data_IF_217246803148
#
_entry.id   IF_217246803148
#
_cell.length_a   1.000
_cell.length_b   1.000
_cell.length_c   1.000
_cell.angle_alpha   90.00
_cell.angle_beta   90.00
_cell.angle_gamma   90.00
#
_symmetry.space_group_name_H-M   'P 1'
#
loop_
_entity.id
_entity.type
_entity.pdbx_description
1 polymer ?
#
# COMPACT_ATOMS: atom_id res chain seq x y z
N UNK A 1 12.94 -0.40 -0.85
CA UNK A 1 12.98 -0.22 0.56
C UNK A 1 13.85 -0.73 0.85
N UNK A 2 14.59 -0.53 2.20
CA UNK A 2 15.62 -1.37 2.79
C UNK A 2 15.36 -2.60 3.13
N UNK A 3 16.32 -4.00 3.82
CA UNK A 3 15.91 -4.87 3.47
C UNK A 3 15.74 -4.97 5.18
N UNK A 4 16.17 -4.22 5.80
CA UNK A 4 16.18 -3.53 7.16
C UNK A 4 14.57 -3.48 7.73
N UNK A 5 14.54 -2.32 6.85
CA UNK A 5 12.81 -1.47 6.75
C UNK A 5 11.86 -2.20 6.44
N UNK A 6 12.08 -3.47 5.27
CA UNK A 6 11.05 -4.47 5.16
C UNK A 6 10.99 -6.09 6.00
N UNK A 7 11.74 -6.01 6.91
CA UNK A 7 11.92 -6.69 8.05
C UNK A 7 10.78 -6.41 9.51
N UNK A 8 11.22 -4.97 9.60
CA UNK A 8 10.36 -4.15 10.63
C UNK A 8 9.08 -4.09 10.23
N UNK A 9 8.74 -3.62 8.86
CA UNK A 9 7.25 -3.96 8.49
C UNK A 9 6.93 -5.14 8.44
N UNK A 10 7.59 -6.25 8.21
CA UNK A 10 6.94 -7.28 8.38
C UNK A 10 6.63 -7.76 9.88
N UNK A 11 7.56 -7.32 10.79
CA UNK A 11 6.89 -8.12 12.16
C UNK A 11 5.95 -7.00 12.61
N UNK A 12 5.41 -5.62 12.00
CA UNK A 12 4.75 -4.46 12.31
C UNK A 12 3.26 -5.59 11.52
N UNK A 13 3.17 -5.37 10.58
CA UNK A 13 2.38 -6.08 9.85
C UNK A 13 1.88 -7.60 11.09
N UNK A 14 2.90 -8.53 10.90
CA UNK A 14 2.34 -9.66 11.81
C UNK A 14 1.70 -8.94 13.24
N UNK A 15 2.49 -8.27 14.05
CA UNK A 15 1.73 -7.70 15.23
C UNK A 15 0.19 -7.60 14.93
N UNK A 16 -0.14 -6.22 13.63
CA UNK A 16 -1.32 -6.29 14.06
C UNK A 16 -2.60 -6.96 13.02
N UNK A 17 -2.19 -8.16 12.36
CA UNK A 17 -3.00 -8.81 11.46
C UNK A 17 -2.80 -10.17 12.56
N UNK A 18 -2.05 -10.96 12.85
CA UNK A 18 -2.02 -12.25 13.43
C UNK A 18 -3.53 -12.57 13.99
N UNK A 19 -3.98 -11.52 14.78
CA UNK A 19 -5.60 -11.57 15.43
C UNK A 19 -6.92 -12.11 14.42
N UNK A 20 -6.45 -11.57 13.04
CA UNK A 20 -7.52 -11.85 12.14
C UNK A 20 -7.32 -12.96 11.25
N UNK A 21 -6.84 -13.83 11.96
CA UNK A 21 -5.49 -14.84 10.76
C UNK A 21 -7.48 -15.88 10.93
N UNK A 22 -7.84 -16.62 9.94
CA UNK A 22 -8.43 -17.39 10.13
C UNK A 22 -7.45 -18.75 9.18
N UNK A 23 -7.82 -19.55 9.71
CA UNK A 23 -7.40 -21.03 10.04
C UNK A 23 -5.26 -21.01 10.44
N UNK A 24 -4.74 -21.75 9.47
CA UNK A 24 -3.29 -21.35 9.72
C UNK A 24 -2.02 -20.33 8.91
N UNK A 25 -3.19 -20.34 7.78
CA UNK A 25 -2.00 -19.46 6.96
C UNK A 25 -2.86 -18.15 6.92
N UNK A 26 -2.08 -16.93 6.84
CA UNK A 26 -2.20 -15.83 5.86
C UNK A 26 -2.03 -15.40 4.69
N UNK A 27 -2.57 -14.82 3.45
CA UNK A 27 -1.90 -14.73 2.06
C UNK A 27 -0.99 -13.18 2.07
N UNK A 28 0.08 -12.66 1.45
CA UNK A 28 0.67 -11.57 1.79
C UNK A 28 0.51 -11.32 0.11
N UNK A 29 0.51 -10.82 -0.41
CA UNK A 29 0.63 -10.29 -2.21
C UNK A 29 1.37 -8.68 -2.24
N UNK A 30 2.66 -9.09 -2.65
CA UNK A 30 3.42 -7.81 -2.41
C UNK A 30 3.39 -7.66 -4.08
N UNK A 31 4.26 -6.51 -4.69
CA UNK A 31 4.71 -5.83 -5.49
C UNK A 31 5.84 -6.20 -5.72
N UNK A 32 6.75 -7.18 -7.30
CA UNK A 32 7.84 -7.31 -7.48
C UNK A 32 8.67 -7.15 -7.43
N UNK A 33 9.04 -6.05 -6.60
CA UNK A 33 10.62 -5.35 -5.84
C UNK A 33 11.61 -6.41 -5.23
N UNK A 34 12.84 -6.40 -5.67
CA UNK A 34 13.39 -6.88 -6.02
C UNK A 34 14.36 -6.75 -4.02
N UNK A 35 13.47 -6.04 -3.27
CA UNK A 35 13.86 -6.63 -1.35
C UNK A 35 13.47 -7.13 -0.97
N UNK A 36 12.55 -8.44 -1.41
CA UNK A 36 11.82 -9.57 -1.01
C UNK A 36 12.29 -10.95 -1.05
N UNK A 37 13.57 -11.03 -1.47
CA UNK A 37 14.46 -12.24 -1.80
C UNK A 37 15.66 -12.54 -1.20
N UNK A 38 15.75 -12.02 -0.25
CA UNK A 38 16.80 -12.13 1.18
C UNK A 38 16.18 -13.21 1.46
N UNK A 39 17.07 -14.38 1.97
CA UNK A 39 16.71 -15.71 3.14
C UNK A 39 15.98 -15.29 4.32
N UNK A 40 16.36 -14.08 5.30
CA UNK A 40 16.01 -13.38 6.22
C UNK A 40 14.68 -13.45 5.95
N UNK A 41 13.90 -12.69 5.04
CA UNK A 41 12.09 -12.53 4.44
C UNK A 41 11.97 -14.43 4.61
N UNK A 42 12.16 -14.71 3.58
CA UNK A 42 12.03 -16.39 3.49
C UNK A 42 11.78 -17.20 4.87
N UNK A 43 12.58 -16.83 5.76
CA UNK A 43 12.59 -17.70 7.04
C UNK A 43 11.84 -17.33 7.76
N UNK A 44 11.52 -15.39 8.04
CA UNK A 44 10.46 -14.57 8.83
C UNK A 44 8.92 -15.15 8.05
N UNK A 45 8.73 -14.70 6.53
CA UNK A 45 7.56 -15.65 5.83
C UNK A 45 7.07 -16.97 7.11
N UNK A 46 7.81 -18.18 6.67
CA UNK A 46 7.90 -19.57 7.24
C UNK A 46 7.68 -19.46 8.48
N UNK A 47 8.27 -18.86 9.68
CA UNK A 47 8.03 -18.71 10.96
C UNK A 47 6.79 -18.24 11.35
N UNK A 48 5.84 -17.32 10.64
CA UNK A 48 4.83 -16.46 10.86
C UNK A 48 3.68 -16.94 10.25
N UNK A 49 3.82 -17.84 9.40
CA UNK A 49 3.13 -18.76 8.61
C UNK A 49 2.42 -17.53 7.59
N UNK A 50 2.89 -17.04 6.78
CA UNK A 50 2.66 -15.70 5.98
C UNK A 50 3.20 -16.74 4.44
N UNK A 51 2.11 -16.53 3.60
CA UNK A 51 2.83 -17.18 2.29
C UNK A 51 2.70 -16.00 1.77
N UNK A 52 3.36 -16.24 0.54
CA UNK A 52 3.51 -14.72 -0.23
C UNK A 52 3.60 -14.94 -1.43
N UNK A 53 3.05 -14.04 -2.42
CA UNK A 53 2.50 -14.10 -3.33
C UNK A 53 2.88 -12.96 -3.99
N UNK A 54 4.55 -12.68 -5.12
CA UNK A 54 4.91 -11.59 -5.79
C UNK A 54 4.16 -11.49 -7.32
N UNK A 55 4.00 -10.16 -7.71
CA UNK A 55 2.93 -10.24 -8.91
C UNK A 55 3.76 -9.61 -10.01
N UNK A 56 3.83 -9.73 -10.68
CA UNK A 56 4.63 -9.62 -11.87
C UNK A 56 4.83 -8.88 -12.22
N UNK A 57 6.17 -8.55 -12.49
CA UNK A 57 6.67 -6.72 -13.43
C UNK A 57 5.69 -6.34 -13.84
N UNK A 58 5.43 -4.95 -13.65
CA UNK A 58 4.64 -4.26 -14.36
C UNK A 58 2.95 -4.29 -14.53
N UNK A 59 2.58 -5.30 -13.88
CA UNK A 59 1.55 -6.06 -13.79
C UNK A 59 0.81 -4.96 -12.79
N UNK A 60 1.62 -4.26 -12.20
CA UNK A 60 0.51 -3.30 -10.71
C UNK A 60 -0.81 -2.62 -11.03
N UNK A 61 -0.77 -1.90 -11.82
CA UNK A 61 -2.40 -0.76 -12.36
C UNK A 61 -3.48 -2.02 -12.75
N UNK A 62 -3.27 -3.18 -12.64
CA UNK A 62 -4.17 -4.25 -13.48
C UNK A 62 -4.49 -5.10 -11.99
N UNK A 63 -3.36 -5.52 -11.17
CA UNK A 63 -3.74 -6.75 -10.47
C UNK A 63 -3.22 -6.40 -8.92
N UNK A 64 -2.71 -4.75 -8.52
CA UNK A 64 -2.83 -4.86 -7.56
C UNK A 64 -3.78 -4.31 -6.72
N UNK A 65 -4.72 -4.92 -5.48
CA UNK A 65 -5.91 -4.87 -5.14
C UNK A 65 -5.88 -3.25 -4.46
N UNK A 66 -4.80 -2.99 -4.64
CA UNK A 66 -4.53 -1.45 -3.60
C UNK A 66 -4.99 -0.33 -4.33
N UNK A 67 -4.12 -0.48 -5.62
CA UNK A 67 -4.14 0.47 -6.58
C UNK A 67 -5.35 0.72 -7.08
N UNK A 68 -6.03 -0.51 -7.83
CA UNK A 68 -7.26 -0.95 -8.24
C UNK A 68 -8.26 -0.25 -7.29
N UNK A 69 -8.23 -0.75 -6.23
CA UNK A 69 -9.15 -1.04 -4.97
C UNK A 69 -9.35 0.49 -4.52
N UNK A 70 -8.23 0.91 -3.61
CA UNK A 70 -8.37 1.85 -3.00
C UNK A 70 -7.89 3.06 -3.21
N UNK A 71 -6.74 3.32 -4.14
CA UNK A 71 -6.10 4.17 -4.80
C UNK A 71 -7.15 4.80 -5.72
N UNK A 72 -7.55 4.52 -6.39
CA UNK A 72 -8.22 4.91 -8.12
C UNK A 72 -9.27 5.55 -7.01
N UNK A 73 -10.25 5.27 -6.39
CA UNK A 73 -11.24 6.12 -6.12
C UNK A 73 -10.80 7.16 -5.32
N UNK A 74 -10.17 7.02 -4.44
CA UNK A 74 -9.16 8.40 -3.77
C UNK A 74 -8.96 8.82 -4.45
N UNK A 75 -7.77 8.67 -5.76
CA UNK A 75 -7.22 9.30 -6.92
C UNK A 75 -8.50 10.50 -7.16
N UNK A 76 -9.60 9.38 -7.68
CA UNK A 76 -10.62 10.38 -8.45
C UNK A 76 -11.48 11.20 -7.23
N UNK A 77 -11.45 10.93 -6.33
CA UNK A 77 -12.30 12.43 -5.23
C UNK A 77 -11.29 13.29 -4.97
N UNK A 78 -10.24 12.95 -4.55
CA UNK A 78 -9.60 13.96 -4.39
C UNK A 78 -9.18 14.89 -5.62
N UNK A 79 -8.85 14.38 -7.20
CA UNK A 79 -9.14 15.15 -8.54
C UNK A 79 -10.12 15.72 -8.53
N UNK A 80 -11.66 15.40 -8.00
CA UNK A 80 -12.52 16.46 -7.82
C UNK A 80 -12.15 17.47 -6.75
N UNK A 81 -11.41 17.43 -5.91
CA UNK A 81 -11.08 18.77 -4.77
C UNK A 81 -9.98 18.95 -5.58
N UNK A 82 -9.60 19.28 -6.39
CA UNK A 82 -8.33 19.62 -6.79
C UNK A 82 -8.97 20.66 -8.38
N UNK A 83 -9.88 20.18 -8.94
CA UNK A 83 -10.80 20.94 -10.20
C UNK A 83 -11.49 21.93 -9.21
N UNK A 84 -12.23 21.41 -7.99
CA UNK A 84 -12.74 22.57 -7.22
C UNK A 84 -12.12 23.95 -6.58
N UNK A 85 -10.48 23.83 -6.30
CA UNK A 85 -9.78 24.56 -6.12
C UNK A 85 -9.21 25.35 -7.32
N UNK A 86 -8.72 24.76 -7.87
CA UNK A 86 -8.66 24.84 -9.74
C UNK A 86 -9.91 26.80 -10.04
N UNK A 87 -10.90 26.09 -10.00
CA UNK A 87 -12.22 27.18 -10.24
C UNK A 87 -12.38 27.75 -9.15
N UNK A 88 -11.67 27.77 -8.17
CA UNK A 88 -11.51 28.98 -7.35
C UNK A 88 -10.32 29.96 -7.09
N UNK A 89 -9.30 29.54 -8.37
CA UNK A 89 -8.23 30.43 -8.84
C UNK A 89 -7.08 30.32 -7.86
N UNK A 90 -6.94 28.57 -7.42
CA UNK A 90 -5.72 28.11 -6.75
C UNK A 90 -5.29 27.04 -7.94
N UNK A 91 -3.85 27.91 -8.24
CA UNK A 91 -3.66 26.55 -9.34
C UNK A 91 -2.17 26.25 -8.72
N UNK A 92 -1.68 26.55 -7.58
CA UNK A 92 -0.77 25.48 -6.67
C UNK A 92 -1.24 25.50 -5.47
N UNK A 93 -1.62 23.80 -5.31
CA UNK A 93 -1.49 22.93 -4.33
C UNK A 93 -0.34 22.71 -3.50
N UNK A 94 -0.50 23.80 -2.62
CA UNK A 94 0.54 23.12 -1.14
C UNK A 94 0.30 22.50 -0.08
N UNK A 95 0.99 21.85 1.05
CA UNK A 95 0.63 21.26 1.97
C UNK A 95 -0.82 22.28 2.85
N UNK A 96 -1.32 23.14 2.16
CA UNK A 96 -2.03 23.87 3.17
C UNK A 96 -3.45 23.64 2.26
N UNK A 97 -3.25 23.49 1.04
CA UNK A 97 -4.12 22.97 0.37
C UNK A 97 -4.36 21.47 0.31
N UNK A 98 -3.28 20.67 0.36
CA UNK A 98 -3.54 19.42 0.26
C UNK A 98 -4.56 18.93 1.04
N UNK A 99 -4.19 19.06 2.53
CA UNK A 99 -4.45 18.28 4.00
C UNK A 99 -6.13 18.40 3.44
N UNK A 100 -6.82 19.95 3.69
CA UNK A 100 -8.18 20.05 3.20
C UNK A 100 -8.89 19.27 2.70
N UNK A 101 -7.94 19.48 0.84
CA UNK A 101 -8.48 18.46 0.30
C UNK A 101 -8.11 17.10 0.13
N UNK A 102 -7.49 16.57 0.62
CA UNK A 102 -7.50 15.26 1.03
C UNK A 102 -8.34 14.46 2.03
N UNK A 103 -8.53 15.20 3.01
CA UNK A 103 -9.06 14.97 4.39
C UNK A 103 -10.78 14.74 3.89
N UNK A 104 -11.20 15.74 2.87
CA UNK A 104 -12.36 15.87 1.86
C UNK A 104 -12.60 14.52 1.15
N UNK A 105 -11.26 14.31 0.55
CA UNK A 105 -11.77 12.80 -0.35
C UNK A 105 -11.77 11.20 0.45
N UNK A 106 -10.82 11.78 1.49
CA UNK A 106 -10.61 10.38 2.19
C UNK A 106 -11.68 10.87 3.69
#
# INVERSE_FOLDING_TARGET
MTNELGIQWLRHFNKHTKHRTVGVHRLLIINGHESHDSLEFQQLYKEKQIITICMPSHSSHLLQPLDVGCFSPLKDAYGRQVEDLIRNHIYHVTKLEFLPAFKAAY
#
